data_IF_024492350963
#
_entry.id   IF_024492350963
#
_cell.length_a   1.000
_cell.length_b   1.000
_cell.length_c   1.000
_cell.angle_alpha   90.00
_cell.angle_beta   90.00
_cell.angle_gamma   90.00
#
_symmetry.space_group_name_H-M   'P 1'
#
loop_
_entity.id
_entity.type
_entity.pdbx_description
1 polymer ?
#
# COMPACT_ATOMS: atom_id res chain seq x y z
N UNK A 1 15.49 55.81 -20.33
CA UNK A 1 13.95 55.55 -20.72
C UNK A 1 13.43 54.79 -19.83
N UNK A 2 11.87 55.97 -19.22
CA UNK A 2 11.60 55.27 -18.41
C UNK A 2 9.86 54.48 -19.12
N UNK A 3 9.69 53.49 -18.95
CA UNK A 3 9.07 53.05 -19.60
C UNK A 3 7.85 53.22 -19.49
N UNK A 4 6.68 53.95 -20.40
CA UNK A 4 5.53 54.75 -20.20
C UNK A 4 4.16 53.66 -19.48
N UNK A 5 4.29 52.70 -18.37
CA UNK A 5 3.48 51.95 -18.09
C UNK A 5 2.23 52.62 -18.69
N UNK A 6 1.33 51.85 -19.60
CA UNK A 6 0.14 52.47 -20.24
C UNK A 6 -0.99 52.49 -18.66
N UNK A 7 -2.08 53.49 -19.42
CA UNK A 7 -2.89 53.67 -18.06
C UNK A 7 -3.46 52.33 -17.78
N UNK A 8 -3.74 51.29 -18.32
CA UNK A 8 -4.52 50.19 -18.10
C UNK A 8 -3.26 48.97 -17.24
N UNK A 9 -1.84 49.27 -17.11
CA UNK A 9 -0.91 48.47 -16.94
C UNK A 9 -1.01 49.03 -15.26
N UNK A 10 -1.01 50.64 -14.92
CA UNK A 10 -0.75 51.41 -14.01
C UNK A 10 -2.22 51.28 -12.83
N UNK A 11 -3.05 50.98 -13.78
CA UNK A 11 -4.11 50.53 -13.08
C UNK A 11 -4.67 49.45 -12.34
N UNK A 12 -4.48 48.03 -13.21
CA UNK A 12 -4.86 47.06 -12.93
C UNK A 12 -3.30 46.13 -12.43
N UNK A 13 -1.84 46.41 -12.60
CA UNK A 13 -0.98 45.96 -12.46
C UNK A 13 -0.45 45.84 -10.85
N UNK A 14 -1.07 46.56 -10.13
CA UNK A 14 -1.27 46.03 -8.58
C UNK A 14 -2.21 45.29 -7.97
N UNK A 15 -3.22 44.50 -8.65
CA UNK A 15 -3.69 43.33 -8.85
C UNK A 15 -2.56 42.07 -8.78
N UNK A 16 -2.03 41.82 -9.24
CA UNK A 16 -0.77 41.03 -9.75
C UNK A 16 -0.31 40.64 -8.67
N UNK A 17 0.18 41.82 -7.70
CA UNK A 17 0.89 41.27 -6.14
C UNK A 17 -0.01 41.33 -5.16
N UNK A 18 -1.23 40.93 -5.09
CA UNK A 18 -2.07 40.28 -4.40
C UNK A 18 -2.23 39.05 -3.85
N UNK A 19 -1.23 38.38 -3.47
CA UNK A 19 -0.73 37.19 -4.00
C UNK A 19 -0.22 36.84 -2.14
N UNK A 20 -0.32 35.61 -1.90
CA UNK A 20 0.20 35.05 -0.68
C UNK A 20 2.03 35.41 -0.59
N UNK A 21 2.60 34.97 -1.68
CA UNK A 21 3.83 35.33 -1.86
C UNK A 21 4.51 36.66 -1.51
N UNK A 22 3.41 37.62 -2.25
CA UNK A 22 3.83 39.20 -1.55
C UNK A 22 3.50 39.28 -0.30
N UNK A 23 2.55 38.92 0.30
CA UNK A 23 2.28 38.92 1.90
C UNK A 23 3.17 38.25 2.84
N UNK A 24 4.31 37.18 2.44
CA UNK A 24 4.74 36.87 2.88
C UNK A 24 6.61 37.36 2.90
N UNK A 25 6.83 38.08 1.76
CA UNK A 25 7.91 38.71 1.65
C UNK A 25 7.69 40.06 2.27
N UNK A 26 6.19 40.72 2.82
CA UNK A 26 6.62 41.32 3.47
C UNK A 26 6.25 41.32 4.70
N UNK A 27 6.24 40.16 5.26
CA UNK A 27 6.17 39.75 6.62
C UNK A 27 8.01 39.38 7.16
N UNK A 28 8.76 38.80 5.90
CA UNK A 28 9.91 38.71 6.31
C UNK A 28 10.30 40.00 6.19
N UNK A 29 10.31 40.66 5.51
CA UNK A 29 10.87 42.16 5.47
C UNK A 29 10.49 42.89 6.82
N UNK A 30 9.50 42.69 7.63
CA UNK A 30 9.07 43.30 8.89
C UNK A 30 9.79 43.12 9.74
N UNK A 31 9.60 41.30 9.65
CA UNK A 31 9.79 40.72 10.94
C UNK A 31 10.94 39.52 11.17
N UNK A 32 12.08 39.72 9.61
CA UNK A 32 12.68 38.94 9.67
C UNK A 32 14.21 39.88 8.95
N UNK A 33 14.34 40.89 8.78
CA UNK A 33 14.93 41.69 7.92
C UNK A 33 16.05 41.68 8.16
N UNK A 34 16.83 40.39 8.76
CA UNK A 34 18.34 39.83 8.85
C UNK A 34 18.37 39.07 8.26
N UNK A 35 17.08 38.71 7.22
CA UNK A 35 17.30 37.65 6.34
C UNK A 35 17.71 37.71 4.84
N UNK A 36 17.77 39.53 4.87
CA UNK A 36 18.63 40.43 3.69
C UNK A 36 17.59 41.04 2.49
N UNK A 37 18.07 41.55 1.67
CA UNK A 37 16.95 42.21 0.64
C UNK A 37 16.12 41.68 -0.35
N UNK A 38 15.47 42.09 -1.06
CA UNK A 38 14.14 41.29 -1.66
C UNK A 38 14.68 40.22 -2.44
N UNK A 39 15.27 40.06 -3.17
CA UNK A 39 16.25 38.92 -3.73
C UNK A 39 16.53 37.92 -3.37
N UNK A 40 17.11 37.85 -1.99
CA UNK A 40 17.46 36.87 -1.19
C UNK A 40 15.87 36.52 -0.96
N UNK A 41 15.28 36.91 0.34
CA UNK A 41 13.87 36.92 0.67
C UNK A 41 12.79 36.36 -0.53
N UNK A 42 12.89 36.23 -1.46
CA UNK A 42 12.03 35.93 -2.71
C UNK A 42 12.32 35.04 -2.79
N UNK A 43 13.88 33.89 -3.05
CA UNK A 43 14.05 32.33 -2.78
C UNK A 43 13.39 31.78 -1.88
N UNK A 44 13.66 32.42 -0.76
CA UNK A 44 12.95 31.88 0.70
C UNK A 44 11.37 31.46 0.06
N UNK A 45 10.93 32.67 -0.15
CA UNK A 45 9.66 33.29 -0.36
C UNK A 45 8.93 31.47 -1.46
N UNK A 46 9.74 31.52 -2.18
CA UNK A 46 9.32 30.47 -3.70
C UNK A 46 9.38 29.48 -2.47
N UNK A 47 10.55 28.82 -2.03
CA UNK A 47 10.70 27.43 -1.49
C UNK A 47 9.39 27.52 -0.21
N UNK A 48 9.06 28.47 0.37
CA UNK A 48 8.18 28.28 1.32
C UNK A 48 6.46 28.15 0.63
N UNK A 49 7.00 28.27 -0.41
CA UNK A 49 5.20 28.70 -1.47
C UNK A 49 5.33 27.07 -2.22
N UNK A 50 6.22 26.78 -2.55
CA UNK A 50 6.67 25.19 -3.17
C UNK A 50 6.34 24.09 -1.88
N UNK A 51 6.63 24.34 -0.86
CA UNK A 51 6.38 23.46 0.45
C UNK A 51 4.83 23.33 0.92
N UNK A 52 4.20 24.66 0.82
CA UNK A 52 2.95 24.71 0.77
C UNK A 52 2.50 24.39 -0.18
N UNK A 53 2.28 24.07 -1.35
CA UNK A 53 1.83 23.72 -2.68
C UNK A 53 2.03 21.86 -2.60
N UNK A 54 2.90 21.29 -1.97
CA UNK A 54 3.57 19.99 -1.53
C UNK A 54 2.95 19.16 -0.68
N UNK A 55 2.63 20.08 0.71
CA UNK A 55 1.79 19.39 1.78
C UNK A 55 0.68 20.29 1.73
N UNK A 56 -0.24 21.03 1.25
CA UNK A 56 -1.79 22.14 1.41
C UNK A 56 -1.73 22.14 -0.40
N UNK A 57 -1.59 21.34 -1.26
CA UNK A 57 -1.95 21.18 -2.48
C UNK A 57 -3.49 22.23 -2.42
N UNK A 58 -3.64 23.57 -3.48
CA UNK A 58 -4.92 24.22 -3.45
C UNK A 58 -5.78 23.68 -2.85
N UNK A 59 -6.67 24.26 -1.62
CA UNK A 59 -7.71 23.24 -1.29
C UNK A 59 -9.23 23.73 -2.29
N UNK A 60 -9.42 22.75 -3.24
CA UNK A 60 -10.44 23.01 -4.15
C UNK A 60 -10.91 21.86 -4.24
N UNK A 61 -10.99 20.64 -3.49
CA UNK A 61 -11.35 19.02 -4.05
C UNK A 61 -11.24 17.89 -3.23
N UNK A 62 -11.20 18.58 -1.87
CA UNK A 62 -11.63 17.56 -0.53
C UNK A 62 -13.33 17.79 -0.86
N UNK A 63 -13.91 16.52 -0.98
CA UNK A 63 -15.28 16.14 -1.40
C UNK A 63 -15.42 16.26 0.20
N UNK A 64 -17.34 16.37 0.52
CA UNK A 64 -17.47 15.42 1.64
C UNK A 64 -17.35 14.24 2.20
N UNK A 65 -16.68 14.19 3.52
CA UNK A 65 -16.37 12.81 3.30
C UNK A 65 -15.07 12.22 3.13
N UNK A 66 -14.13 13.48 2.57
CA UNK A 66 -12.79 13.13 1.95
C UNK A 66 -12.12 13.22 3.32
N UNK A 67 -10.78 13.03 3.49
CA UNK A 67 -9.52 13.01 4.39
C UNK A 67 -8.50 13.09 3.55
N UNK A 68 -7.18 13.64 4.11
CA UNK A 68 -5.76 13.58 3.51
C UNK A 68 -5.26 13.27 4.80
N UNK A 69 -4.89 12.09 4.73
CA UNK A 69 -3.70 10.93 5.79
C UNK A 69 -2.63 10.73 5.09
N UNK A 70 -1.23 11.20 5.42
CA UNK A 70 0.22 10.27 5.66
C UNK A 70 0.24 9.28 5.51
N UNK A 71 0.38 8.59 3.91
CA UNK A 71 0.67 6.93 3.90
C UNK A 71 1.92 6.55 3.98
N UNK A 72 2.74 5.60 4.20
CA UNK A 72 3.68 5.16 3.35
C UNK A 72 4.02 5.15 2.06
N UNK A 73 5.48 5.31 1.69
CA UNK A 73 5.35 5.50 -0.16
C UNK A 73 5.44 4.03 -0.16
N UNK A 74 4.93 3.32 -1.30
CA UNK A 74 4.76 2.15 -1.52
C UNK A 74 6.02 1.40 -2.07
N UNK A 75 6.91 2.07 -2.38
CA UNK A 75 8.14 2.09 -3.01
C UNK A 75 9.30 2.52 -1.74
N UNK A 76 8.74 2.70 -0.43
CA UNK A 76 9.47 2.62 0.50
C UNK A 76 10.14 1.11 0.71
N UNK A 77 11.39 1.18 0.84
CA UNK A 77 12.07 -0.41 1.43
C UNK A 77 12.15 -0.60 3.40
N UNK A 78 11.54 -1.84 3.29
CA UNK A 78 11.51 -2.25 4.62
C UNK A 78 12.59 -2.66 5.00
N UNK A 79 12.92 -1.82 6.03
CA UNK A 79 14.67 -2.38 7.31
C UNK A 79 13.58 -2.83 8.35
N UNK A 80 14.43 -4.00 8.98
CA UNK A 80 14.04 -4.21 10.43
C UNK A 80 14.41 -3.25 11.34
N UNK A 81 13.99 -2.96 12.57
CA UNK A 81 13.56 -2.01 13.22
C UNK A 81 13.48 -0.02 12.49
N UNK A 82 13.43 -0.16 11.45
CA UNK A 82 13.00 0.99 10.86
C UNK A 82 11.88 1.74 11.61
N UNK A 83 12.07 3.17 12.06
CA UNK A 83 10.94 3.47 12.66
C UNK A 83 10.23 4.79 11.85
N UNK A 84 9.05 4.96 12.06
CA UNK A 84 7.97 5.72 11.30
C UNK A 84 8.59 7.23 10.84
N UNK A 85 9.21 7.47 11.79
CA UNK A 85 10.28 8.79 11.66
C UNK A 85 10.89 8.95 10.46
N UNK A 86 12.00 8.05 10.32
CA UNK A 86 12.96 7.30 9.56
C UNK A 86 12.12 6.68 7.98
N UNK A 87 10.58 7.06 7.87
CA UNK A 87 9.98 5.81 6.76
C UNK A 87 9.34 7.29 6.13
N UNK A 88 9.86 7.14 4.51
CA UNK A 88 9.38 8.08 3.49
C UNK A 88 7.64 7.97 3.62
N UNK A 89 6.81 9.26 3.60
CA UNK A 89 5.67 9.16 3.54
C UNK A 89 5.28 10.06 2.24
N UNK A 90 4.03 10.26 2.23
CA UNK A 90 3.77 10.75 1.34
C UNK A 90 1.85 10.62 1.20
N UNK A 91 1.58 12.23 1.34
CA UNK A 91 0.29 12.45 1.45
C UNK A 91 -0.78 12.05 0.15
N UNK A 92 -1.76 11.03 0.88
CA UNK A 92 -3.15 10.39 -0.22
C UNK A 92 -4.69 10.86 0.13
N UNK A 93 -5.22 11.36 -0.48
CA UNK A 93 -6.63 11.84 -0.41
C UNK A 93 -7.65 10.50 -0.22
N UNK A 94 -8.34 10.16 0.75
CA UNK A 94 -9.71 8.91 0.69
C UNK A 94 -10.28 9.39 1.03
N UNK A 95 -11.56 9.16 0.39
CA UNK A 95 -13.12 8.55 0.67
C UNK A 95 -13.45 7.91 2.04
N UNK A 96 -12.95 8.47 2.52
CA UNK A 96 -13.87 8.19 4.09
C UNK A 96 -15.26 7.94 4.69
N UNK A 97 -16.08 8.67 3.86
CA UNK A 97 -17.61 8.56 3.29
C UNK A 97 -17.64 8.66 2.00
N UNK A 98 -18.13 7.67 1.30
CA UNK A 98 -18.51 8.36 -0.33
C UNK A 98 -20.45 8.34 -0.20
N UNK A 99 -20.41 8.82 -1.38
CA UNK A 99 -21.67 8.73 -1.88
C UNK A 99 -22.70 7.46 -2.11
N UNK A 100 -21.85 6.37 -2.10
CA UNK A 100 -22.20 5.27 -2.04
C UNK A 100 -22.57 4.65 -0.79
N UNK A 101 -21.87 4.97 0.37
CA UNK A 101 -22.40 4.41 1.73
C UNK A 101 -23.37 5.07 2.11
N UNK A 102 -23.99 6.62 1.66
CA UNK A 102 -24.79 7.27 1.96
C UNK A 102 -26.20 6.75 1.18
N UNK A 103 -25.97 6.28 0.28
CA UNK A 103 -26.96 5.35 -0.95
C UNK A 103 -27.37 4.39 -0.11
N UNK A 104 -26.34 3.69 0.88
CA UNK A 104 -26.66 2.02 0.97
C UNK A 104 -27.40 2.38 2.55
N UNK A 105 -27.24 3.23 3.20
CA UNK A 105 -27.47 3.75 4.41
C UNK A 105 -28.92 3.75 4.14
N UNK A 106 -29.36 4.82 3.10
CA UNK A 106 -30.74 5.07 2.95
C UNK A 106 -31.57 3.67 2.27
N UNK A 107 -31.27 3.00 1.83
CA UNK A 107 -31.41 1.89 1.49
C UNK A 107 -31.68 0.90 2.20
N UNK A 108 -31.15 0.98 3.80
CA UNK A 108 -31.08 0.08 4.89
C UNK A 108 -29.99 -0.83 5.14
N UNK A 109 -29.03 -0.67 4.37
CA UNK A 109 -28.15 -1.95 4.30
C UNK A 109 -27.70 -1.80 5.27
N UNK A 110 -27.07 -3.23 5.88
CA UNK A 110 -26.45 -3.63 7.43
C UNK A 110 -25.62 -2.56 7.18
N UNK A 111 -25.07 -1.99 8.53
CA UNK A 111 -23.80 -0.92 8.39
C UNK A 111 -22.26 -1.77 9.17
N UNK A 112 -22.72 -3.03 9.15
CA UNK A 112 -21.31 -3.86 8.97
C UNK A 112 -20.67 -3.90 7.49
N UNK A 113 -21.99 -3.95 6.63
CA UNK A 113 -20.91 -3.84 4.93
C UNK A 113 -20.71 -3.06 5.04
N UNK A 114 -21.25 -1.73 5.11
CA UNK A 114 -20.97 -0.65 4.76
C UNK A 114 -19.48 -0.22 4.72
N UNK A 115 -19.11 -0.23 6.15
CA UNK A 115 -18.22 -0.03 6.59
C UNK A 115 -17.00 -1.15 6.56
N UNK A 116 -17.36 -2.05 6.29
CA UNK A 116 -15.66 -3.29 5.31
C UNK A 116 -16.11 -2.68 4.04
N UNK A 117 -16.62 -2.39 3.42
CA UNK A 117 -16.70 -1.49 2.01
C UNK A 117 -15.65 -0.84 1.49
N UNK A 118 -16.18 -0.09 2.90
CA UNK A 118 -15.05 1.96 3.10
C UNK A 118 -13.49 1.80 3.83
N UNK A 119 -13.75 0.39 4.47
CA UNK A 119 -11.75 0.04 5.11
C UNK A 119 -11.34 -0.69 3.88
N UNK A 120 -11.87 -0.98 3.08
CA UNK A 120 -11.37 -1.85 1.52
C UNK A 120 -11.08 -0.82 0.57
N UNK A 121 -11.86 0.17 0.76
CA UNK A 121 -11.69 1.53 -0.05
C UNK A 121 -10.55 2.15 0.12
N UNK A 122 -10.51 2.65 1.08
CA UNK A 122 -9.50 3.03 1.96
C UNK A 122 -8.14 2.61 1.78
N UNK A 123 -7.49 1.30 1.97
CA UNK A 123 -6.62 0.79 1.08
C UNK A 123 -6.17 0.77 -0.45
N UNK A 124 -7.02 0.69 -1.16
CA UNK A 124 -7.25 0.89 -2.60
C UNK A 124 -6.45 2.30 -3.08
N UNK A 125 -7.38 3.02 -2.67
CA UNK A 125 -7.21 4.64 -2.70
C UNK A 125 -5.80 4.81 -2.42
N UNK A 126 -5.47 4.41 -1.16
CA UNK A 126 -4.47 4.93 -0.73
C UNK A 126 -2.91 4.22 -1.98
N UNK A 127 -3.28 3.03 -2.23
CA UNK A 127 -2.75 2.33 -3.20
C UNK A 127 -2.59 2.81 -4.78
N UNK A 128 -3.84 3.45 -5.27
CA UNK A 128 -3.73 4.26 -6.33
C UNK A 128 -3.19 5.32 -6.72
N UNK A 129 -2.59 6.13 -4.99
CA UNK A 129 -2.12 7.18 -4.98
C UNK A 129 -0.19 7.19 -4.83
N UNK A 130 0.02 5.72 -5.21
CA UNK A 130 1.40 4.87 -4.35
C UNK A 130 1.45 5.27 -2.84
N UNK A 131 0.50 5.19 -2.09
CA UNK A 131 0.98 5.20 -0.66
C UNK A 131 0.08 3.93 -0.19
N UNK A 132 0.49 3.31 1.33
CA UNK A 132 -0.26 1.98 1.81
C UNK A 132 -0.14 2.25 3.15
N UNK A 133 -1.24 2.24 3.94
CA UNK A 133 -1.50 1.88 4.94
C UNK A 133 -1.54 0.55 5.92
N UNK A 134 -1.45 0.86 6.86
CA UNK A 134 -1.76 0.10 7.95
C UNK A 134 -3.35 -0.47 8.20
N UNK A 135 -3.56 -1.51 9.15
CA UNK A 135 -4.91 -1.64 9.58
C UNK A 135 -4.58 -0.51 10.62
N UNK A 136 -4.08 -0.16 11.52
CA UNK A 136 -3.99 0.90 12.54
C UNK A 136 -4.61 2.29 11.61
N UNK A 137 -4.11 2.51 10.70
CA UNK A 137 -4.20 3.69 9.99
C UNK A 137 -5.76 4.03 9.82
N UNK A 138 -6.20 2.97 9.09
CA UNK A 138 -7.50 2.64 8.84
C UNK A 138 -8.42 2.39 10.12
N UNK A 139 -8.01 1.71 10.78
CA UNK A 139 -9.40 1.51 11.97
C UNK A 139 -9.00 2.94 13.21
N UNK A 140 -7.89 4.08 12.60
CA UNK A 140 -7.74 5.38 13.12
C UNK A 140 -9.17 5.84 12.92
N UNK A 141 -8.90 6.18 11.70
CA UNK A 141 -9.61 7.00 10.58
C UNK A 141 -11.20 6.37 10.81
N UNK A 142 -11.28 5.35 10.94
CA UNK A 142 -12.99 4.70 10.85
C UNK A 142 -13.70 4.50 12.46
N UNK A 143 -12.46 5.31 13.53
CA UNK A 143 -12.75 4.81 15.06
C UNK A 143 -13.24 3.40 15.33
N UNK A 144 -12.45 2.61 14.80
CA UNK A 144 -12.86 1.28 15.14
C UNK A 144 -11.46 0.34 15.57
N UNK A 145 -11.51 -0.64 16.32
CA UNK A 145 -9.96 -1.43 16.53
C UNK A 145 -9.64 -1.97 15.28
N UNK A 146 -8.26 -2.33 15.67
CA UNK A 146 -7.41 -2.75 14.47
C UNK A 146 -7.87 -4.14 14.18
N UNK A 147 -8.63 -5.25 15.41
CA UNK A 147 -9.15 -6.26 14.87
C UNK A 147 -9.86 -6.52 14.08
N UNK A 148 -11.23 -5.40 14.59
CA UNK A 148 -12.47 -5.12 13.55
C UNK A 148 -12.09 -5.02 12.53
N UNK A 149 -11.16 -4.20 11.55
CA UNK A 149 -10.46 -3.75 10.66
C UNK A 149 -10.03 -5.04 9.61
N UNK A 150 -9.16 -6.00 10.82
CA UNK A 150 -8.74 -7.15 10.65
C UNK A 150 -9.69 -8.35 9.74
N UNK A 151 -10.88 -8.17 10.63
CA UNK A 151 -11.84 -9.26 10.31
C UNK A 151 -12.67 -8.68 8.93
N UNK A 152 -12.87 -7.35 9.30
CA UNK A 152 -13.55 -7.07 7.39
C UNK A 152 -12.57 -7.22 6.18
N UNK A 153 -11.12 -7.19 6.93
CA UNK A 153 -10.61 -7.78 5.16
C UNK A 153 -10.22 -8.89 4.81
N UNK A 154 -10.24 -9.87 6.35
CA UNK A 154 -10.38 -11.27 6.15
C UNK A 154 -11.75 -12.20 5.28
N UNK A 155 -12.81 -11.32 5.62
CA UNK A 155 -14.04 -11.63 5.19
C UNK A 155 -13.98 -11.18 3.76
N UNK A 156 -13.86 -9.77 3.19
CA UNK A 156 -13.30 -9.57 2.07
C UNK A 156 -13.04 -10.26 0.92
N UNK A 157 -11.44 -10.27 1.16
CA UNK A 157 -10.42 -10.81 0.52
C UNK A 157 -10.90 -12.78 0.53
N UNK A 158 -11.58 -13.48 1.14
CA UNK A 158 -12.45 -14.62 1.25
C UNK A 158 -13.71 -14.92 0.01
N UNK A 159 -14.30 -13.86 0.32
CA UNK A 159 -15.40 -13.70 -0.68
C UNK A 159 -15.00 -13.36 -2.02
N UNK A 160 -13.85 -12.10 -2.30
CA UNK A 160 -13.51 -11.83 -3.69
C UNK A 160 -12.56 -12.52 -3.73
N UNK A 161 -11.77 -13.65 -3.48
CA UNK A 161 -10.47 -14.21 -3.77
C UNK A 161 -9.42 -13.51 -4.08
N UNK A 162 -9.03 -12.33 -3.51
CA UNK A 162 -8.23 -11.00 -3.95
C UNK A 162 -7.40 -10.50 -2.64
N UNK A 163 -6.44 -9.89 -2.83
CA UNK A 163 -5.94 -10.01 -1.43
C UNK A 163 -5.91 -8.21 -1.43
N UNK A 164 -5.96 -7.14 -0.39
CA UNK A 164 -6.36 -5.93 -0.30
C UNK A 164 -4.54 -5.38 0.06
N UNK A 165 -4.54 -4.54 -0.54
CA UNK A 165 -3.12 -3.85 -0.47
C UNK A 165 -2.95 -3.00 0.72
N UNK A 166 -2.52 -3.59 1.72
CA UNK A 166 -1.72 -3.48 3.04
C UNK A 166 -0.83 -3.45 2.62
N UNK A 167 -0.28 -2.49 3.84
CA UNK A 167 1.21 -2.43 3.77
C UNK A 167 1.94 -3.51 3.96
N UNK A 168 1.75 -4.43 5.10
CA UNK A 168 1.84 -5.60 5.60
C UNK A 168 1.79 -6.23 4.56
N UNK A 169 1.01 -6.37 3.18
CA UNK A 169 0.90 -7.13 2.30
C UNK A 169 2.06 -6.44 1.00
N UNK A 170 2.30 -5.31 0.88
CA UNK A 170 3.59 -4.46 -0.34
C UNK A 170 4.50 -4.53 -0.07
N UNK A 171 4.15 -4.27 1.60
CA UNK A 171 6.31 -4.54 1.80
C UNK A 171 6.45 -6.11 2.68
N UNK A 172 5.79 -7.05 2.37
CA UNK A 172 6.11 -8.09 2.97
C UNK A 172 6.64 -7.80 4.51
N UNK A 173 5.95 -7.21 4.96
CA UNK A 173 6.28 -7.15 6.70
C UNK A 173 5.57 -8.24 7.62
N UNK A 174 4.75 -9.04 7.30
CA UNK A 174 3.89 -9.69 8.20
C UNK A 174 4.15 -11.07 7.80
N UNK A 175 4.11 -11.91 9.37
CA UNK A 175 4.11 -13.26 9.13
C UNK A 175 2.92 -14.16 8.44
N UNK A 176 2.59 -13.41 7.51
CA UNK A 176 1.59 -13.61 6.76
C UNK A 176 1.26 -15.03 6.24
N UNK A 177 1.46 -15.88 6.37
CA UNK A 177 1.18 -17.41 6.22
C UNK A 177 0.12 -17.28 5.01
N UNK A 178 -1.15 -16.83 5.10
CA UNK A 178 -1.99 -16.62 4.17
C UNK A 178 -1.07 -16.17 3.04
N UNK A 179 -0.77 -15.66 2.76
CA UNK A 179 0.00 -14.58 1.78
C UNK A 179 0.08 -15.53 0.74
N UNK A 180 1.50 -16.33 1.61
CA UNK A 180 2.54 -17.18 0.52
C UNK A 180 1.84 -18.54 0.35
N UNK A 181 0.92 -18.68 1.13
CA UNK A 181 -0.21 -19.93 0.98
C UNK A 181 -1.19 -19.55 -0.62
N UNK A 182 -1.33 -18.33 -0.41
CA UNK A 182 -2.52 -17.73 -1.46
C UNK A 182 -1.52 -17.74 -3.00
N UNK A 183 -0.38 -17.39 -2.57
CA UNK A 183 0.68 -17.31 -4.06
C UNK A 183 0.95 -18.82 -4.39
N UNK A 184 1.36 -19.40 -3.41
CA UNK A 184 2.31 -20.64 -3.67
C UNK A 184 0.81 -21.72 -4.53
N UNK A 185 -0.58 -21.67 -3.96
CA UNK A 185 -1.92 -22.43 -4.89
C UNK A 185 -1.68 -21.57 -5.89
N UNK A 186 -2.35 -20.23 -6.14
CA UNK A 186 -2.01 -20.25 -7.24
C UNK A 186 -0.95 -20.27 -8.62
N UNK A 187 0.00 -20.36 -8.26
CA UNK A 187 0.90 -20.32 -8.96
C UNK A 187 0.88 -22.52 -9.22
N UNK A 188 1.20 -22.86 -7.87
CA UNK A 188 1.37 -24.53 -8.29
C UNK A 188 0.26 -25.50 -8.28
N UNK A 189 -1.06 -24.96 -7.87
CA UNK A 189 -2.11 -25.72 -8.10
C UNK A 189 -3.40 -25.30 -8.89
N UNK A 190 -3.25 -23.97 -9.55
CA UNK A 190 -4.08 -23.05 -10.09
C UNK A 190 -3.13 -23.07 -11.60
N UNK A 191 -1.88 -23.09 -11.71
CA UNK A 191 -1.43 -23.00 -12.90
C UNK A 191 -1.04 -21.46 -13.15
N UNK A 192 -1.23 -20.38 -12.63
CA UNK A 192 -1.50 -19.35 -13.08
C UNK A 192 -0.07 -18.63 -13.20
N UNK A 193 0.15 -17.27 -14.38
CA UNK A 193 1.46 -16.81 -14.23
C UNK A 193 1.75 -16.35 -13.28
N UNK A 194 2.61 -15.36 -12.96
CA UNK A 194 3.42 -14.60 -12.33
C UNK A 194 2.78 -13.13 -12.19
N UNK A 195 2.26 -13.25 -13.18
CA UNK A 195 1.74 -11.60 -13.89
C UNK A 195 0.45 -11.74 -13.70
N UNK A 196 -0.50 -12.58 -13.70
CA UNK A 196 -1.60 -12.67 -13.51
C UNK A 196 -1.54 -13.04 -11.55
N UNK A 197 -0.92 -13.76 -10.97
CA UNK A 197 -0.74 -13.77 -9.45
C UNK A 197 -0.24 -12.69 -9.00
N UNK A 198 0.41 -11.47 -9.44
CA UNK A 198 0.78 -10.09 -9.12
C UNK A 198 -0.44 -9.55 -9.03
N UNK A 199 -1.29 -9.09 -10.22
CA UNK A 199 -2.12 -8.84 -10.04
C UNK A 199 -3.56 -9.13 -9.06
N UNK A 200 -3.43 -10.44 -8.81
CA UNK A 200 -4.67 -10.88 -7.93
C UNK A 200 -4.24 -10.73 -6.36
N UNK A 201 -2.74 -10.78 -5.92
CA UNK A 201 -2.50 -10.68 -5.01
C UNK A 201 -1.76 -9.42 -4.80
N UNK A 202 -1.52 -8.42 -5.19
CA UNK A 202 -1.40 -7.60 -5.20
C UNK A 202 0.30 -7.28 -4.57
N UNK A 203 1.27 -8.15 -5.48
CA UNK A 203 2.53 -8.23 -4.82
C UNK A 203 3.34 -8.11 -6.17
N UNK A 204 4.28 -7.69 -5.53
CA UNK A 204 5.22 -7.70 -6.82
C UNK A 204 5.99 -8.65 -7.73
N UNK A 205 6.36 -9.01 -9.13
CA UNK A 205 6.65 -10.22 -9.37
C UNK A 205 8.11 -10.75 -8.87
N UNK A 206 8.87 -9.90 -7.78
CA UNK A 206 10.09 -10.49 -7.57
C UNK A 206 9.34 -10.92 -6.49
N UNK A 207 8.70 -10.54 -5.09
CA UNK A 207 7.86 -11.04 -3.98
C UNK A 207 7.09 -12.21 -4.67
N UNK A 208 6.57 -12.82 -5.48
CA UNK A 208 5.93 -13.98 -6.11
C UNK A 208 6.98 -14.80 -6.13
N UNK A 209 8.32 -14.36 -7.20
CA UNK A 209 9.17 -15.35 -7.69
C UNK A 209 10.28 -15.83 -6.21
N UNK A 210 9.95 -14.98 -5.61
CA UNK A 210 10.95 -15.46 -4.16
C UNK A 210 9.99 -16.24 -3.19
N UNK A 211 8.58 -16.38 -3.21
CA UNK A 211 7.88 -17.65 -2.59
C UNK A 211 7.66 -18.75 -3.15
N UNK A 212 7.74 -18.92 -4.75
CA UNK A 212 7.85 -19.63 -5.33
C UNK A 212 8.82 -20.88 -4.91
N UNK A 213 10.23 -19.66 -5.30
CA UNK A 213 11.45 -20.28 -5.19
C UNK A 213 11.90 -21.03 -3.85
N UNK A 214 11.22 -20.28 -3.07
CA UNK A 214 11.56 -21.01 -1.61
C UNK A 214 10.71 -22.42 -1.54
N UNK A 215 9.19 -22.67 -2.03
CA UNK A 215 8.05 -23.87 -1.92
C UNK A 215 9.11 -24.16 -2.86
N UNK A 216 9.48 -24.71 -4.29
CA UNK A 216 10.27 -25.33 -5.10
C UNK A 216 11.81 -25.81 -4.46
N UNK A 217 12.03 -25.09 -3.85
CA UNK A 217 13.78 -25.30 -3.02
C UNK A 217 13.41 -26.11 -1.80
N UNK A 218 12.23 -26.50 -1.31
CA UNK A 218 11.72 -26.78 -0.07
C UNK A 218 11.20 -27.90 -0.08
N UNK A 219 10.35 -28.35 -1.28
CA UNK A 219 9.98 -29.15 -2.11
C UNK A 219 10.97 -30.34 -2.30
N UNK A 220 11.66 -29.49 -3.28
CA UNK A 220 13.23 -30.55 -3.52
C UNK A 220 14.25 -31.10 -2.36
N UNK A 221 14.18 -30.47 -1.18
CA UNK A 221 14.86 -31.16 0.07
C UNK A 221 14.20 -32.28 0.73
N UNK A 222 12.82 -32.05 0.41
CA UNK A 222 11.76 -33.21 1.15
C UNK A 222 11.65 -34.07 0.14
N UNK A 223 11.93 -34.23 -0.96
CA UNK A 223 12.14 -35.77 -1.74
C UNK A 223 13.18 -36.56 -1.90
N UNK A 224 14.37 -35.49 -1.45
CA UNK A 224 15.83 -35.85 -0.95
C UNK A 224 15.95 -36.40 0.58
N UNK A 225 14.49 -36.57 1.22
CA UNK A 225 14.33 -36.80 2.45
C UNK A 225 15.45 -35.92 3.78
N UNK A 226 15.57 -34.82 3.35
CA UNK A 226 16.28 -33.99 4.45
C UNK A 226 15.38 -33.92 5.46
N UNK A 227 15.88 -33.65 6.58
CA UNK A 227 14.88 -33.27 8.04
C UNK A 227 14.81 -31.79 7.69
N UNK A 228 13.88 -31.28 8.50
CA UNK A 228 13.51 -29.55 8.65
C UNK A 228 14.85 -28.71 9.36
N UNK A 229 15.53 -29.36 10.01
CA UNK A 229 16.88 -28.62 10.77
C UNK A 229 17.58 -28.78 9.42
N UNK A 230 18.01 -29.58 8.87
CA UNK A 230 18.83 -29.67 7.28
C UNK A 230 18.02 -28.59 5.92
N UNK A 231 17.12 -28.69 6.19
CA UNK A 231 16.32 -28.12 5.07
C UNK A 231 16.40 -26.78 5.89
N UNK A 232 16.54 -26.17 6.70
CA UNK A 232 16.96 -24.97 6.99
C UNK A 232 18.11 -24.22 6.72
N UNK A 233 18.87 -25.24 7.15
CA UNK A 233 20.49 -24.83 6.96
C UNK A 233 20.82 -24.50 5.13
N UNK A 234 20.67 -25.77 4.23
CA UNK A 234 20.48 -25.17 3.12
C UNK A 234 19.77 -24.52 2.52
N UNK A 235 18.45 -24.49 2.66
CA UNK A 235 17.60 -22.87 2.05
C UNK A 235 18.26 -21.74 3.16
N UNK A 236 18.50 -21.57 3.98
CA UNK A 236 19.04 -20.49 4.67
C UNK A 236 18.07 -19.39 5.13
N UNK A 237 16.64 -20.14 5.78
CA UNK A 237 15.72 -19.98 5.89
C UNK A 237 15.93 -20.33 7.65
N UNK A 238 14.66 -19.23 7.97
CA UNK A 238 14.04 -19.92 9.51
C UNK A 238 13.62 -21.42 9.31
N UNK A 239 14.09 -22.57 10.39
CA UNK A 239 13.08 -23.18 10.75
C UNK A 239 11.62 -23.78 11.02
N UNK A 240 11.09 -22.39 11.69
CA UNK A 240 9.64 -22.05 11.66
C UNK A 240 9.33 -22.13 10.67
N UNK A 241 9.74 -20.87 9.32
CA UNK A 241 9.37 -21.14 7.83
C UNK A 241 9.01 -22.39 6.83
N UNK A 242 10.26 -23.12 7.58
CA UNK A 242 10.36 -24.58 6.88
C UNK A 242 8.78 -24.96 7.53
N UNK A 243 8.80 -25.25 8.45
CA UNK A 243 7.40 -26.08 8.89
C UNK A 243 6.00 -26.02 7.84
N UNK A 244 5.81 -24.06 8.35
CA UNK A 244 5.04 -23.56 7.26
C UNK A 244 5.13 -23.90 5.89
N UNK A 245 6.27 -24.03 4.95
CA UNK A 245 5.95 -24.24 3.95
C UNK A 245 5.58 -25.92 3.53
N UNK A 246 6.24 -26.55 4.62
CA UNK A 246 5.65 -28.27 4.78
C UNK A 246 4.60 -28.36 4.59
N UNK A 247 4.21 -27.62 5.43
CA UNK A 247 2.21 -27.68 6.01
C UNK A 247 1.57 -27.28 4.23
N UNK A 248 2.05 -26.24 3.68
CA UNK A 248 1.16 -25.95 2.94
C UNK A 248 2.13 -26.84 1.39
N UNK A 249 2.83 -27.27 1.32
CA UNK A 249 3.39 -28.54 0.22
C UNK A 249 1.98 -29.27 0.76
N UNK A 250 2.06 -30.29 1.53
CA UNK A 250 1.06 -31.40 1.69
C UNK A 250 -0.27 -30.89 1.37
N UNK A 251 -0.97 -29.80 1.72
CA UNK A 251 -1.99 -29.58 1.67
C UNK A 251 -2.22 -29.69 -0.04
N UNK A 252 -1.39 -28.59 -0.83
CA UNK A 252 -0.93 -28.64 -2.40
C UNK A 252 -1.17 -29.66 -2.95
N UNK A 253 -0.63 -30.41 -2.02
CA UNK A 253 -0.46 -32.08 -3.24
C UNK A 253 -1.73 -32.98 -3.03
N UNK A 254 -2.24 -32.27 -2.13
CA UNK A 254 -3.52 -33.00 -1.87
C UNK A 254 -5.07 -32.81 -2.84
N UNK A 255 -4.63 -31.51 -3.04
CA UNK A 255 -5.81 -30.34 -3.66
C UNK A 255 -5.03 -30.71 -5.08
N UNK A 256 -3.99 -31.18 -5.46
CA UNK A 256 -3.61 -31.82 -7.06
C UNK A 256 -4.03 -32.84 -7.35
N UNK A 257 -4.10 -33.53 -6.10
CA UNK A 257 -4.39 -35.09 -6.67
C UNK A 257 -6.30 -35.26 -6.67
N UNK A 258 -6.87 -33.92 -6.07
CA UNK A 258 -8.28 -34.44 -5.50
C UNK A 258 -8.54 -33.58 -7.41
N UNK A 259 -8.24 -32.81 -7.82
CA UNK A 259 -8.18 -32.06 -9.25
C UNK A 259 -8.09 -33.32 -10.14
N UNK A 260 -7.17 -34.00 -10.33
CA UNK A 260 -6.71 -34.65 -11.43
C UNK A 260 -7.61 -36.05 -11.04
N UNK A 261 -8.15 -36.15 -10.00
CA UNK A 261 -9.00 -37.25 -9.96
C UNK A 261 -8.73 -38.18 -9.32
N UNK A 262 -7.34 -38.60 -8.74
CA UNK A 262 -6.02 -39.55 -8.88
C UNK A 262 -6.34 -40.06 -7.19
N UNK A 263 -7.66 -41.11 -7.05
CA UNK A 263 -7.66 -41.95 -6.02
C UNK A 263 -6.42 -42.88 -6.78
N UNK A 264 -5.62 -42.86 -6.34
CA UNK A 264 -4.49 -44.11 -6.63
C UNK A 264 -3.34 -44.03 -7.46
N UNK A 265 -2.33 -44.02 -6.53
CA UNK A 265 -0.73 -43.92 -7.01
C UNK A 265 -0.31 -42.85 -8.31
N UNK A 266 0.43 -42.29 -8.02
CA UNK A 266 1.11 -41.86 -8.92
C UNK A 266 2.67 -41.37 -8.54
N UNK A 267 3.74 -42.41 -8.82
CA UNK A 267 5.50 -42.41 -8.52
C UNK A 267 5.68 -40.61 -8.23
N UNK A 268 6.83 -40.78 -7.75
CA UNK A 268 7.22 -39.05 -7.75
C UNK A 268 7.98 -38.61 -8.94
N UNK A 269 8.69 -39.60 -9.41
CA UNK A 269 9.72 -39.57 -10.49
C UNK A 269 8.55 -38.87 -11.70
N UNK A 270 7.67 -38.72 -12.01
CA UNK A 270 6.54 -37.98 -13.36
C UNK A 270 6.24 -36.76 -12.98
N UNK A 271 6.68 -35.87 -12.01
CA UNK A 271 6.73 -34.44 -11.99
C UNK A 271 7.92 -33.59 -13.28
N UNK A 272 7.71 -33.04 -14.08
CA UNK A 272 8.51 -32.26 -15.12
C UNK A 272 8.92 -30.92 -13.65
N UNK A 273 10.38 -30.82 -14.21
CA UNK A 273 11.33 -30.05 -13.13
C UNK A 273 10.34 -28.27 -12.90
#
# INVERSE_FOLDING_TARGET
>A
MKSSKSAKESQFGPLQKKTFSSALDRFFEQQCPQLGGHLTRQVIVNNVQALVEEFYPPNTHLRMGQVMWPAVDENETAAYGKSIEKTKLKPVFVDMISSEDIEAMLKGEKAKLIRQRAAVRLFEQAKDQGGVFTGVDVATMMRLSPATISNYIRDWEKQNQCSVPRRGTIHDMGRSVTHKKQICYKIIVEGKSIEQTARETNHSPEAITRYVKDYKRILACQSQGLTPKDTAFVAKVSENLIYEYVSLIEQNQLDIKEQNGIYGGIDLDDLPF
#
